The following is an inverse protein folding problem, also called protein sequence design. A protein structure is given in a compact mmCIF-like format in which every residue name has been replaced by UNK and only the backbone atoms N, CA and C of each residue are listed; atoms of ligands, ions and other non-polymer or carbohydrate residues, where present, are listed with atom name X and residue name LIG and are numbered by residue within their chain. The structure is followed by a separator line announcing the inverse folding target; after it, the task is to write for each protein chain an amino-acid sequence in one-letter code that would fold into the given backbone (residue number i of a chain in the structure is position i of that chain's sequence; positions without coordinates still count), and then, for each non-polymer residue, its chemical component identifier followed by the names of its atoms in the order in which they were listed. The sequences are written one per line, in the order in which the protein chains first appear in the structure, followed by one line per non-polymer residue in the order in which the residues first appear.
data_IF_329127148659
#
_entry.id   IF_329127148659
#
_cell.length_a   1.000
_cell.length_b   1.000
_cell.length_c   1.000
_cell.angle_alpha   90.00
_cell.angle_beta   90.00
_cell.angle_gamma   90.00
#
_symmetry.space_group_name_H-M   'P 1'
#
loop_
_entity.id
_entity.type
_entity.pdbx_description
1 polymer ?
#
# COMPACT_ATOMS: atom_id res chain seq x y z
N UNK A 1 30.72 19.49 -12.77
CA UNK A 1 30.87 19.26 -11.38
C UNK A 1 30.02 20.65 -10.51
N UNK A 2 29.36 20.65 -10.02
CA UNK A 2 28.83 21.82 -9.96
C UNK A 2 28.81 21.84 -8.15
N UNK A 3 29.48 22.64 -7.03
CA UNK A 3 29.66 22.40 -6.05
C UNK A 3 28.42 22.50 -5.06
N UNK A 4 27.70 23.06 -5.60
CA UNK A 4 25.82 23.26 -4.89
C UNK A 4 25.52 22.13 -5.21
N UNK A 5 25.73 20.84 -6.05
CA UNK A 5 24.83 19.94 -5.84
C UNK A 5 25.77 18.05 -5.29
N UNK A 6 26.53 18.93 -4.77
CA UNK A 6 27.34 17.57 -3.58
C UNK A 6 26.15 17.43 -2.65
N UNK A 7 25.76 16.32 -2.20
CA UNK A 7 24.90 15.35 -1.36
C UNK A 7 25.80 14.33 -0.70
N UNK A 8 26.05 14.62 0.59
CA UNK A 8 26.42 13.14 1.33
C UNK A 8 26.26 12.26 1.10
N UNK A 9 27.16 11.19 1.29
CA UNK A 9 26.06 9.80 0.91
C UNK A 9 24.92 9.30 1.59
N UNK A 10 23.99 8.53 1.73
CA UNK A 10 23.03 8.19 2.47
C UNK A 10 23.84 7.46 4.04
N UNK A 11 23.53 7.67 4.84
CA UNK A 11 23.65 7.26 6.15
C UNK A 11 24.93 8.20 7.00
N UNK A 12 25.45 8.87 5.87
CA UNK A 12 26.86 9.81 6.86
C UNK A 12 26.56 11.00 7.15
N UNK A 13 25.35 11.31 7.60
CA UNK A 13 24.66 12.79 7.88
C UNK A 13 24.10 11.77 9.05
N UNK A 14 24.72 12.06 10.53
CA UNK A 14 24.61 11.93 11.61
C UNK A 14 23.05 12.91 12.09
N UNK A 15 21.96 12.34 12.08
CA UNK A 15 21.18 13.70 12.45
C UNK A 15 21.12 13.58 14.39
N UNK A 16 21.67 14.56 15.03
CA UNK A 16 21.19 14.74 16.16
C UNK A 16 19.93 14.28 16.93
N UNK A 17 20.14 13.19 18.22
CA UNK A 17 18.99 12.67 19.10
C UNK A 17 18.42 13.53 19.46
N UNK A 18 17.57 13.56 19.49
CA UNK A 18 16.47 15.34 20.00
C UNK A 18 16.42 15.26 21.11
N UNK A 19 16.88 15.88 21.81
CA UNK A 19 17.49 16.21 23.59
C UNK A 19 16.18 16.67 24.09
N UNK A 20 15.58 16.26 25.45
CA UNK A 20 14.06 17.38 25.86
C UNK A 20 14.50 17.23 27.36
N UNK A 21 13.75 18.30 28.08
CA UNK A 21 14.20 18.78 29.24
C UNK A 21 15.89 19.29 29.80
N UNK A 22 16.59 19.95 28.51
CA UNK A 22 17.57 20.79 28.56
C UNK A 22 17.24 22.38 28.80
N UNK A 23 16.82 23.11 29.93
CA UNK A 23 16.88 24.40 30.00
C UNK A 23 15.79 25.28 28.86
N UNK A 24 15.14 26.06 29.53
CA UNK A 24 14.31 26.72 28.96
C UNK A 24 14.41 27.37 27.63
N UNK A 25 15.09 28.22 27.27
CA UNK A 25 16.23 28.62 25.88
C UNK A 25 16.16 27.72 25.14
N UNK A 26 15.88 26.26 25.18
CA UNK A 26 15.58 25.06 23.90
C UNK A 26 14.42 25.09 23.88
N UNK A 27 13.46 25.55 24.20
CA UNK A 27 12.00 25.74 24.01
C UNK A 27 10.71 24.42 24.43
N UNK A 28 12.06 23.14 25.16
CA UNK A 28 12.23 22.04 25.70
C UNK A 28 12.23 21.68 26.91
N UNK A 29 12.13 22.44 27.68
CA UNK A 29 12.66 22.72 29.04
C UNK A 29 11.56 22.19 29.91
N UNK A 30 11.78 22.23 31.23
CA UNK A 30 10.68 22.10 32.08
C UNK A 30 10.18 20.44 32.06
N UNK A 31 8.79 20.42 31.80
CA UNK A 31 8.26 18.78 31.56
C UNK A 31 8.53 18.15 30.43
N UNK A 32 9.57 18.39 29.59
CA UNK A 32 9.67 17.81 28.26
C UNK A 32 8.95 17.65 27.04
N UNK A 33 8.24 18.72 27.35
CA UNK A 33 6.89 18.84 26.15
C UNK A 33 5.92 18.18 26.22
N UNK A 34 5.69 17.53 27.54
CA UNK A 34 4.63 16.51 28.06
C UNK A 34 3.67 17.27 28.85
N UNK A 35 3.83 18.41 29.21
CA UNK A 35 3.20 18.73 30.15
C UNK A 35 3.12 18.49 31.92
N UNK A 36 1.88 18.59 32.40
CA UNK A 36 1.88 18.44 33.95
C UNK A 36 1.50 17.30 34.14
N UNK A 37 0.18 16.87 34.63
CA UNK A 37 -0.51 15.55 35.31
C UNK A 37 -0.64 14.77 34.53
N UNK A 38 -1.31 13.55 34.28
CA UNK A 38 -2.12 12.97 33.33
C UNK A 38 -1.15 11.57 32.65
N UNK A 39 -1.70 10.99 32.40
CA UNK A 39 -1.33 9.49 31.67
C UNK A 39 -0.33 9.73 30.69
N UNK A 40 -0.76 11.18 29.51
CA UNK A 40 0.44 11.22 28.33
C UNK A 40 1.52 11.75 28.81
N UNK A 41 1.52 12.29 30.52
CA UNK A 41 3.24 12.57 30.69
C UNK A 41 3.88 11.63 31.27
N UNK A 42 3.14 10.66 31.44
CA UNK A 42 3.95 9.15 31.90
C UNK A 42 4.66 8.38 30.64
N UNK A 43 5.62 7.59 31.24
CA UNK A 43 6.48 6.60 30.39
C UNK A 43 5.10 5.67 30.17
N UNK A 44 5.57 4.96 28.43
CA UNK A 44 4.76 4.32 28.38
C UNK A 44 3.41 3.99 27.97
N UNK A 45 2.73 5.53 28.09
CA UNK A 45 1.68 5.78 27.44
C UNK A 45 1.41 5.41 26.09
N UNK A 46 0.59 4.93 25.41
CA UNK A 46 -0.23 4.65 24.60
C UNK A 46 -1.47 5.19 23.76
N UNK A 47 -1.94 5.65 22.81
CA UNK A 47 -3.45 5.57 22.67
C UNK A 47 -4.12 4.71 22.88
N UNK A 48 -5.25 4.82 23.88
CA UNK A 48 -6.02 3.14 23.35
C UNK A 48 -7.14 3.32 22.73
N UNK A 49 -7.03 2.60 20.95
CA UNK A 49 -7.80 3.19 19.98
C UNK A 49 -9.30 2.53 20.48
N UNK A 50 -10.31 3.71 19.90
CA UNK A 50 -11.02 3.18 20.42
C UNK A 50 -12.17 3.66 21.36
N UNK A 51 -11.09 4.53 22.55
CA UNK A 51 -11.87 4.59 23.87
C UNK A 51 -12.44 6.07 23.52
N UNK A 52 -14.12 6.12 24.84
CA UNK A 52 -14.79 6.95 24.63
C UNK A 52 -14.89 7.47 25.75
N UNK A 53 -13.71 7.83 27.01
CA UNK A 53 -13.69 8.03 27.94
C UNK A 53 -14.44 7.53 29.18
N UNK A 54 -14.94 6.40 28.77
CA UNK A 54 -15.77 5.54 30.15
C UNK A 54 -17.30 5.36 29.33
N UNK A 55 -17.50 5.51 28.53
CA UNK A 55 -19.15 5.62 27.52
C UNK A 55 -18.54 4.18 26.73
N UNK A 56 -19.53 2.67 27.34
CA UNK A 56 -19.61 2.03 25.97
C UNK A 56 -19.11 2.01 24.77
N UNK A 57 -17.75 1.93 24.05
CA UNK A 57 -16.92 1.96 23.00
C UNK A 57 -18.10 1.28 21.57
N UNK A 58 -18.43 2.24 20.56
CA UNK A 58 -19.18 1.50 19.34
C UNK A 58 -19.23 0.68 19.30
N UNK A 59 -18.14 -0.44 19.37
CA UNK A 59 -17.26 -1.84 18.57
C UNK A 59 -18.85 -2.54 19.82
N UNK A 60 -18.58 -2.47 20.65
CA UNK A 60 -19.85 -3.18 21.64
C UNK A 60 -21.28 -2.31 21.94
N UNK A 61 -21.54 -1.35 21.26
CA UNK A 61 -22.64 -0.96 21.04
C UNK A 61 -23.69 -0.91 19.75
N UNK A 62 -23.05 -1.92 18.79
CA UNK A 62 -23.01 -2.07 17.30
C UNK A 62 -23.60 -3.54 17.70
N UNK A 63 -24.46 -4.55 17.20
CA UNK A 63 -24.22 -5.56 17.01
C UNK A 63 -23.77 -6.38 16.02
N UNK A 64 -23.27 -7.94 16.91
CA UNK A 64 -22.23 -8.41 16.34
C UNK A 64 -23.13 -8.88 15.09
N UNK A 65 -22.07 -9.35 13.93
CA UNK A 65 -22.71 -9.72 12.38
C UNK A 65 -21.59 -10.57 11.88
N UNK A 66 -21.96 -11.33 11.05
CA UNK A 66 -21.39 -12.31 10.24
C UNK A 66 -20.21 -13.44 10.86
N UNK A 67 -19.78 -13.66 10.09
CA UNK A 67 -18.86 -14.85 10.60
C UNK A 67 -17.26 -14.70 9.50
N UNK A 68 -16.17 -15.23 10.13
CA UNK A 68 -14.75 -15.08 9.25
C UNK A 68 -14.72 -16.73 8.61
N UNK A 69 -15.32 -16.70 7.15
CA UNK A 69 -14.77 -18.07 6.02
C UNK A 69 -13.17 -18.14 6.46
N UNK A 70 -12.98 -19.15 6.76
CA UNK A 70 -11.46 -19.53 6.85
C UNK A 70 -11.34 -20.09 5.98
N UNK A 71 -11.88 -20.23 4.40
CA UNK A 71 -11.29 -20.93 3.11
C UNK A 71 -11.84 -20.02 2.46
N UNK A 72 -11.49 -18.74 2.29
CA UNK A 72 -11.48 -17.21 2.52
C UNK A 72 -10.20 -17.17 1.10
N UNK A 73 -10.97 -17.35 -0.85
CA UNK A 73 -9.81 -17.40 -1.12
C UNK A 73 -9.73 -15.61 -1.60
N UNK A 74 -8.35 -14.43 -1.73
CA UNK A 74 -8.62 -13.52 -2.06
C UNK A 74 -7.70 -13.21 -3.16
N UNK A 75 -7.97 -12.18 -4.27
CA UNK A 75 -7.62 -12.32 -5.34
C UNK A 75 -7.15 -10.73 -5.55
N UNK A 76 -5.44 -10.41 -6.06
CA UNK A 76 -5.19 -9.13 -6.05
C UNK A 76 -5.62 -8.73 -7.24
N UNK A 77 -6.96 -7.75 -7.30
CA UNK A 77 -7.82 -7.12 -8.57
C UNK A 77 -6.37 -6.22 -9.57
N UNK A 78 -6.37 -6.53 -10.64
CA UNK A 78 -6.01 -5.59 -11.45
C UNK A 78 -6.40 -5.28 -12.77
N UNK A 79 -6.64 -3.81 -13.28
CA UNK A 79 -7.66 -3.41 -14.29
C UNK A 79 -6.45 -3.34 -15.46
N UNK A 80 -7.14 -3.69 -16.80
CA UNK A 80 -7.02 -3.37 -17.64
C UNK A 80 -5.82 -2.01 -18.13
N UNK A 81 -6.45 -1.08 -17.43
CA UNK A 81 -5.98 0.09 -17.48
C UNK A 81 -4.47 0.02 -17.03
N UNK A 82 -4.77 -0.44 -16.13
CA UNK A 82 -3.02 -0.78 -15.62
C UNK A 82 -1.79 -1.52 -16.42
N UNK A 83 -1.99 -2.63 -16.77
CA UNK A 83 -1.49 -2.86 -18.06
C UNK A 83 -1.48 -2.61 -18.96
N UNK A 84 -2.08 -1.04 -19.64
CA UNK A 84 -2.09 -0.43 -20.92
C UNK A 84 -1.10 0.56 -20.50
N UNK A 85 -1.22 1.04 -19.46
CA UNK A 85 0.15 1.68 -18.93
C UNK A 85 1.55 1.37 -18.37
N UNK A 86 1.49 0.21 -18.52
CA UNK A 86 2.86 -0.39 -17.83
C UNK A 86 3.82 -0.64 -19.67
N UNK A 87 2.76 -0.70 -20.64
CA UNK A 87 2.94 -0.90 -22.17
C UNK A 87 3.21 0.27 -22.67
N UNK A 88 2.50 1.16 -22.66
CA UNK A 88 3.27 2.68 -23.07
C UNK A 88 4.21 3.07 -22.02
N UNK A 89 4.44 2.39 -20.95
CA UNK A 89 5.87 3.01 -20.75
C UNK A 89 7.05 1.82 -20.88
N UNK A 90 6.72 1.11 -22.01
CA UNK A 90 7.52 0.40 -22.62
C UNK A 90 8.16 -0.57 -21.30
N UNK A 91 7.58 -0.62 -19.92
CA UNK A 91 7.98 -1.80 -19.39
C UNK A 91 7.67 -3.84 -19.77
N UNK A 92 6.63 -3.21 -20.46
CA UNK A 92 6.11 -5.00 -20.82
C UNK A 92 5.69 -4.87 -22.63
N UNK A 93 6.34 -5.94 -23.13
CA UNK A 93 6.41 -5.56 -24.66
C UNK A 93 5.14 -6.48 -24.95
N UNK A 94 5.23 -7.89 -25.43
CA UNK A 94 4.41 -8.70 -25.42
C UNK A 94 3.68 -9.79 -25.21
N UNK A 95 4.34 -10.21 -23.74
CA UNK A 95 3.49 -10.77 -22.90
C UNK A 95 3.96 -10.82 -21.33
N UNK A 96 2.85 -10.60 -20.51
CA UNK A 96 2.39 -10.60 -19.33
C UNK A 96 1.92 -11.87 -18.29
N UNK A 97 3.38 -12.21 -17.73
CA UNK A 97 3.06 -13.47 -16.65
C UNK A 97 3.40 -13.18 -15.47
N UNK A 98 2.76 -13.88 -14.22
CA UNK A 98 2.60 -13.87 -12.83
C UNK A 98 4.34 -12.86 -12.42
N UNK A 99 5.08 -13.16 -12.75
CA UNK A 99 6.34 -12.59 -12.57
C UNK A 99 6.28 -11.30 -12.52
N UNK A 100 6.21 -10.81 -14.13
CA UNK A 100 6.13 -9.39 -14.46
C UNK A 100 4.86 -8.31 -13.53
N UNK A 101 3.59 -9.12 -13.00
CA UNK A 101 2.78 -8.59 -12.28
C UNK A 101 3.90 -8.10 -11.20
N UNK A 102 4.39 -9.24 -10.70
CA UNK A 102 5.30 -8.63 -9.45
C UNK A 102 6.65 -7.69 -9.35
N UNK A 103 7.50 -8.06 -10.97
CA UNK A 103 8.60 -6.87 -10.77
C UNK A 103 8.01 -5.25 -10.94
N UNK A 104 6.63 -5.18 -11.50
CA UNK A 104 5.92 -3.84 -11.69
C UNK A 104 5.18 -3.61 -10.54
N UNK A 105 4.89 -4.25 -9.42
CA UNK A 105 4.67 -3.61 -8.18
C UNK A 105 3.13 -3.84 -8.41
N UNK A 106 2.66 -4.57 -9.13
CA UNK A 106 0.85 -4.95 -9.26
C UNK A 106 0.49 -6.02 -8.23
N UNK A 107 1.33 -6.90 -7.98
CA UNK A 107 0.79 -7.76 -6.74
C UNK A 107 1.89 -8.12 -6.54
N UNK A 108 1.95 -8.88 -5.45
CA UNK A 108 2.81 -10.04 -4.25
C UNK A 108 3.37 -11.03 -4.46
N UNK A 109 4.30 -11.49 -4.07
CA UNK A 109 5.10 -13.45 -4.43
C UNK A 109 3.51 -13.85 -4.40
N UNK A 110 3.00 -14.26 -2.76
CA UNK A 110 1.62 -14.96 -2.67
C UNK A 110 0.70 -14.47 -3.06
N UNK A 111 0.68 -13.40 -3.83
CA UNK A 111 -1.15 -12.72 -4.41
C UNK A 111 -1.75 -13.89 -5.76
N UNK A 112 -2.61 -14.23 -5.46
CA UNK A 112 -3.76 -14.58 -6.32
C UNK A 112 -4.07 -13.14 -7.50
N UNK A 113 -3.65 -13.73 -8.57
CA UNK A 113 -4.03 -12.28 -9.68
C UNK A 113 -5.55 -12.42 -10.72
N UNK A 114 -5.96 -11.09 -10.73
CA UNK A 114 -7.40 -11.38 -11.08
C UNK A 114 -7.63 -10.04 -12.05
N UNK A 115 -7.58 -10.30 -13.09
CA UNK A 115 -7.66 -9.27 -13.87
C UNK A 115 -8.87 -8.87 -14.54
N UNK A 116 -9.25 -7.50 -14.21
CA UNK A 116 -10.65 -7.28 -14.55
C UNK A 116 -11.01 -6.33 -15.10
N UNK A 117 -11.79 -5.67 -16.21
CA UNK A 117 -11.99 -4.95 -17.47
C UNK A 117 -12.36 -3.67 -17.12
N UNK A 118 -11.64 -3.22 -16.32
CA UNK A 118 -11.67 -1.20 -16.13
C UNK A 118 -10.96 -0.86 -16.87
N UNK A 119 -11.14 0.17 -17.96
CA UNK A 119 -10.47 0.83 -18.82
C UNK A 119 -10.60 0.06 -20.27
N UNK A 120 -9.55 0.44 -21.29
CA UNK A 120 -9.64 0.34 -22.49
C UNK A 120 -7.61 -0.44 -22.28
N UNK A 121 -7.95 -1.26 -23.14
CA UNK A 121 -6.67 -2.18 -23.55
C UNK A 121 -6.34 -1.75 -25.34
N UNK A 122 -5.34 -1.27 -25.73
CA UNK A 122 -5.15 -0.89 -27.33
C UNK A 122 -4.52 -1.69 -27.81
N UNK A 123 -3.14 -2.29 -27.21
CA UNK A 123 -2.13 -3.30 -27.69
C UNK A 123 -2.75 -5.12 -27.93
N UNK A 124 -2.06 -5.77 -28.40
CA UNK A 124 -2.43 -6.86 -28.75
C UNK A 124 -1.28 -7.73 -27.49
N UNK A 125 -1.98 -8.09 -26.63
CA UNK A 125 -0.76 -8.69 -25.83
C UNK A 125 -1.45 -10.07 -25.03
N UNK A 126 -0.23 -11.09 -24.55
CA UNK A 126 -0.90 -12.17 -23.94
C UNK A 126 -0.41 -11.90 -22.49
N UNK A 127 -2.03 -12.76 -21.66
CA UNK A 127 -1.31 -12.22 -20.47
C UNK A 127 -1.97 -13.80 -19.87
N UNK A 128 -0.68 -14.27 -18.92
CA UNK A 128 -1.04 -15.13 -18.16
C UNK A 128 -1.42 -14.88 -16.48
N UNK A 129 -2.86 -15.16 -16.05
CA UNK A 129 -3.21 -14.81 -14.67
C UNK A 129 -4.05 -15.63 -14.18
N UNK A 130 -4.29 -15.99 -12.90
CA UNK A 130 -5.31 -17.07 -11.99
C UNK A 130 -6.42 -16.31 -12.64
N UNK A 131 -7.60 -15.64 -12.86
CA UNK A 131 -8.73 -15.61 -13.41
C UNK A 131 -8.57 -14.21 -14.05
N UNK A 132 -9.62 -14.38 -15.06
CA UNK A 132 -10.68 -12.95 -15.44
C UNK A 132 -11.12 -12.45 -15.47
N UNK A 133 -12.11 -11.60 -15.34
CA UNK A 133 -13.31 -11.06 -15.40
C UNK A 133 -14.26 -11.20 -17.27
N UNK A 134 -15.53 -11.63 -17.39
CA UNK A 134 -15.87 -11.86 -18.60
C UNK A 134 -15.61 -10.35 -19.31
N UNK A 135 -15.60 -9.75 -19.28
CA UNK A 135 -15.32 -8.00 -19.84
C UNK A 135 -13.99 -7.71 -20.33
N UNK A 136 -12.72 -8.57 -19.13
CA UNK A 136 -11.65 -8.26 -19.68
C UNK A 136 -10.84 -9.28 -20.51
N UNK A 137 -11.64 -10.75 -20.42
CA UNK A 137 -11.73 -11.68 -21.86
C UNK A 137 -12.18 -11.12 -23.18
N UNK A 138 -13.08 -10.40 -23.32
CA UNK A 138 -13.62 -9.58 -23.85
C UNK A 138 -13.04 -8.82 -24.39
N UNK A 139 -12.10 -7.99 -24.30
CA UNK A 139 -11.32 -6.32 -23.98
C UNK A 139 -10.43 -7.30 -25.08
N UNK A 140 -9.61 -8.14 -24.20
CA UNK A 140 -8.40 -8.41 -24.63
C UNK A 140 -8.11 -9.38 -26.01
N UNK A 141 -9.43 -10.31 -25.99
CA UNK A 141 -9.87 -10.27 -27.39
C UNK A 141 -9.67 -9.75 -28.55
N UNK A 142 -10.48 -8.87 -28.36
CA UNK A 142 -10.81 -8.05 -28.98
C UNK A 142 -9.88 -7.02 -29.33
N UNK A 143 -8.57 -6.67 -28.55
CA UNK A 143 -7.38 -6.16 -29.08
C UNK A 143 -6.67 -6.90 -29.92
N UNK A 144 -6.65 -8.01 -30.28
CA UNK A 144 -6.17 -9.08 -30.79
C UNK A 144 -5.07 -9.57 -29.73
N UNK A 145 -5.40 -9.75 -28.36
CA UNK A 145 -4.49 -10.52 -27.45
C UNK A 145 -4.94 -12.21 -26.46
N UNK A 146 -4.57 -12.76 -25.78
CA UNK A 146 -4.78 -13.87 -25.78
C UNK A 146 -5.05 -13.56 -24.01
N UNK A 147 -5.89 -14.28 -23.14
CA UNK A 147 -5.96 -14.33 -22.10
C UNK A 147 -5.61 -16.06 -21.68
N UNK A 148 -4.67 -16.33 -21.01
CA UNK A 148 -4.41 -17.27 -20.54
C UNK A 148 -4.82 -17.72 -18.67
N UNK A 149 -5.45 -18.47 -18.49
CA UNK A 149 -5.61 -18.79 -17.01
C UNK A 149 -4.99 -20.08 -16.30
N UNK A 150 -4.37 -20.06 -15.55
CA UNK A 150 -3.67 -20.86 -14.43
C UNK A 150 -4.35 -21.76 -13.82
#
# INVERSE_FOLDING_TARGET
MNLSNLKPEEGSIHTSKKRVGRGQGSGKGGTATRGHKGAKSRSGYSRKLGFEGGQMPLQRRVPKFGFNNINRVEYQSVNLEAIQLLIDNKKVKNSMDIQSFIDNGLANKNDLVKVLGSGKISSSIKITAHKFSKSAVAQIEKSGGEAITL
#
